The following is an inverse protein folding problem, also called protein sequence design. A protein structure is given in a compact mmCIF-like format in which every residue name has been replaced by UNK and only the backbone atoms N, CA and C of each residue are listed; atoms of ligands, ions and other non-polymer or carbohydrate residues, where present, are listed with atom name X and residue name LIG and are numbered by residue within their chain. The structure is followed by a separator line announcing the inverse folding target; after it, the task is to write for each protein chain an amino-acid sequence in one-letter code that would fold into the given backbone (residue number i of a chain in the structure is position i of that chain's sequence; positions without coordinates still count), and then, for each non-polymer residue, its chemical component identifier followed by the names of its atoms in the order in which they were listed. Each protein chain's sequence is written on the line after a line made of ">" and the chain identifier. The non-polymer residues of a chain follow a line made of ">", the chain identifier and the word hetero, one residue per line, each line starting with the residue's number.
data_IF_991139920869
#
_entry.id   IF_991139920869
#
_cell.length_a   1.000
_cell.length_b   1.000
_cell.length_c   1.000
_cell.angle_alpha   90.00
_cell.angle_beta   90.00
_cell.angle_gamma   90.00
#
_symmetry.space_group_name_H-M   'P 1'
#
loop_
_entity.id
_entity.type
_entity.pdbx_description
1 polymer ?
2 non-polymer ?
3 non-polymer ?
4 water ?
#
# COMPACT_ATOMS: atom_id res chain seq x y z
N UNK A 1 3.79 21.08 -23.09
CA UNK A 1 3.61 19.78 -23.76
C UNK A 1 2.50 18.95 -23.13
N UNK A 2 1.46 18.66 -23.91
CA UNK A 2 0.32 17.92 -23.40
C UNK A 2 0.50 16.41 -23.58
N UNK A 3 0.38 15.68 -22.47
CA UNK A 3 0.65 14.26 -22.39
C UNK A 3 -0.64 13.47 -22.33
N UNK A 4 -0.54 12.16 -22.23
CA UNK A 4 -1.72 11.30 -22.19
C UNK A 4 -2.69 11.70 -21.07
N UNK A 5 -3.98 11.62 -21.36
CA UNK A 5 -5.00 11.99 -20.40
C UNK A 5 -5.99 10.84 -20.19
N UNK A 6 -6.54 10.76 -18.99
CA UNK A 6 -7.55 9.74 -18.72
C UNK A 6 -8.68 10.33 -17.89
N UNK A 7 -9.83 9.66 -17.90
CA UNK A 7 -10.97 10.10 -17.11
C UNK A 7 -11.10 9.32 -15.82
N UNK A 8 -11.10 10.05 -14.69
CA UNK A 8 -11.28 9.43 -13.39
C UNK A 8 -12.51 10.04 -12.71
N UNK A 9 -13.37 9.20 -12.15
CA UNK A 9 -14.52 9.70 -11.41
C UNK A 9 -14.58 9.13 -10.01
N UNK A 10 -14.82 9.98 -9.02
CA UNK A 10 -15.13 9.47 -7.68
C UNK A 10 -16.60 9.13 -7.68
N UNK A 11 -16.92 7.85 -7.49
CA UNK A 11 -18.30 7.40 -7.55
C UNK A 11 -19.10 7.93 -6.36
N UNK A 12 -20.44 7.83 -6.44
CA UNK A 12 -21.22 8.38 -5.32
C UNK A 12 -20.87 7.74 -3.98
N UNK A 13 -20.49 6.45 -3.97
CA UNK A 13 -20.14 5.83 -2.71
C UNK A 13 -18.80 6.38 -2.25
N UNK A 14 -17.94 6.75 -3.20
CA UNK A 14 -16.71 7.45 -2.82
C UNK A 14 -16.98 8.80 -2.17
N UNK A 15 -17.89 9.58 -2.76
CA UNK A 15 -18.23 10.88 -2.20
C UNK A 15 -18.87 10.70 -0.82
N UNK A 16 -19.85 9.81 -0.76
CA UNK A 16 -20.59 9.58 0.48
C UNK A 16 -19.67 9.10 1.61
N UNK A 17 -18.63 8.34 1.27
CA UNK A 17 -17.78 7.78 2.31
C UNK A 17 -16.55 8.64 2.64
N UNK A 18 -16.51 9.84 2.08
CA UNK A 18 -15.46 10.79 2.40
C UNK A 18 -14.07 10.42 1.87
N UNK A 19 -14.01 9.89 0.66
CA UNK A 19 -12.74 9.46 0.10
C UNK A 19 -12.24 10.33 -1.04
N UNK A 20 -12.85 11.50 -1.23
CA UNK A 20 -12.45 12.35 -2.35
C UNK A 20 -11.01 12.81 -2.17
N UNK A 21 -10.68 13.37 -1.00
CA UNK A 21 -9.35 13.86 -0.74
C UNK A 21 -8.28 12.78 -0.85
N UNK A 22 -8.56 11.63 -0.23
CA UNK A 22 -7.65 10.50 -0.21
C UNK A 22 -7.32 10.03 -1.64
N UNK A 23 -8.31 10.06 -2.52
CA UNK A 23 -8.13 9.63 -3.89
C UNK A 23 -7.30 10.64 -4.69
N UNK A 24 -7.61 11.91 -4.56
CA UNK A 24 -6.87 12.98 -5.22
C UNK A 24 -5.42 12.96 -4.70
N UNK A 25 -5.29 12.78 -3.39
CA UNK A 25 -3.98 12.71 -2.77
C UNK A 25 -3.10 11.65 -3.44
N UNK A 26 -3.69 10.53 -3.81
CA UNK A 26 -2.91 9.43 -4.39
C UNK A 26 -2.38 9.79 -5.77
N UNK A 27 -3.19 10.49 -6.55
CA UNK A 27 -2.78 10.87 -7.89
C UNK A 27 -1.77 12.03 -7.92
N UNK A 28 -1.89 12.98 -6.99
CA UNK A 28 -0.91 14.05 -6.84
C UNK A 28 0.43 13.47 -6.41
N UNK A 29 0.38 12.53 -5.46
CA UNK A 29 1.61 11.94 -4.93
C UNK A 29 2.33 11.15 -6.03
N UNK A 30 1.55 10.56 -6.92
CA UNK A 30 2.08 9.73 -7.99
C UNK A 30 2.87 10.55 -8.99
N UNK A 31 2.47 11.81 -9.20
CA UNK A 31 3.16 12.72 -10.09
C UNK A 31 2.27 13.20 -11.23
N UNK A 32 1.05 12.69 -11.31
CA UNK A 32 0.15 13.06 -12.38
C UNK A 32 -0.40 14.48 -12.18
N UNK A 33 -0.76 15.11 -13.30
CA UNK A 33 -1.23 16.48 -13.30
C UNK A 33 -2.75 16.57 -13.45
N UNK A 34 -3.39 17.27 -12.52
CA UNK A 34 -4.82 17.46 -12.65
C UNK A 34 -5.01 18.46 -13.78
N UNK A 35 -5.76 18.04 -14.79
CA UNK A 35 -6.01 18.87 -15.97
C UNK A 35 -7.45 19.32 -15.99
N UNK A 36 -8.32 18.54 -15.35
CA UNK A 36 -9.72 18.90 -15.27
C UNK A 36 -10.44 18.33 -14.07
N UNK A 37 -11.41 19.08 -13.55
CA UNK A 37 -12.23 18.62 -12.44
C UNK A 37 -13.52 19.43 -12.29
N UNK A 38 -14.62 18.71 -12.11
CA UNK A 38 -15.91 19.32 -11.79
C UNK A 38 -16.74 18.37 -10.93
N UNK A 39 -17.75 18.93 -10.28
CA UNK A 39 -18.55 18.22 -9.31
C UNK A 39 -20.02 18.34 -9.70
N UNK A 40 -20.62 17.22 -10.11
CA UNK A 40 -21.97 17.25 -10.67
C UNK A 40 -22.80 16.04 -10.24
N UNK A 41 -24.12 16.19 -10.30
CA UNK A 41 -25.00 15.03 -10.35
C UNK A 41 -25.39 14.91 -11.82
N UNK A 42 -24.72 13.99 -12.53
CA UNK A 42 -24.89 13.91 -13.98
C UNK A 42 -26.20 13.23 -14.32
N UNK A 43 -26.66 13.47 -15.55
CA UNK A 43 -27.93 12.95 -16.00
C UNK A 43 -27.84 11.46 -16.24
N UNK A 44 -28.97 10.77 -16.12
CA UNK A 44 -29.03 9.34 -16.41
C UNK A 44 -28.59 9.11 -17.85
N UNK A 45 -28.93 10.05 -18.73
CA UNK A 45 -28.59 9.90 -20.13
C UNK A 45 -27.08 9.94 -20.38
N UNK A 46 -26.39 10.81 -19.65
CA UNK A 46 -24.95 10.91 -19.77
C UNK A 46 -24.32 9.60 -19.36
N UNK A 47 -24.81 9.03 -18.27
CA UNK A 47 -24.24 7.78 -17.77
C UNK A 47 -24.49 6.61 -18.73
N UNK A 48 -25.65 6.61 -19.37
CA UNK A 48 -25.99 5.61 -20.37
C UNK A 48 -25.03 5.67 -21.55
N UNK A 49 -24.58 6.86 -21.91
CA UNK A 49 -23.53 7.00 -22.92
C UNK A 49 -22.17 6.57 -22.38
N UNK A 50 -21.88 6.97 -21.15
CA UNK A 50 -20.61 6.66 -20.52
C UNK A 50 -20.37 5.14 -20.44
N UNK A 51 -21.42 4.41 -20.07
CA UNK A 51 -21.34 2.95 -19.94
C UNK A 51 -21.94 2.23 -21.14
N UNK A 52 -21.86 2.86 -22.31
CA UNK A 52 -22.54 2.35 -23.49
C UNK A 52 -22.13 0.93 -23.87
N UNK A 53 -20.86 0.59 -23.70
CA UNK A 53 -20.38 -0.72 -24.11
C UNK A 53 -20.93 -1.85 -23.25
N UNK A 54 -21.52 -1.51 -22.12
CA UNK A 54 -22.08 -2.52 -21.23
C UNK A 54 -23.58 -2.49 -21.25
N UNK A 55 -24.15 -1.81 -22.23
CA UNK A 55 -25.60 -1.64 -22.27
C UNK A 55 -26.34 -2.98 -22.37
N UNK A 56 -25.62 -4.03 -22.82
CA UNK A 56 -26.14 -5.40 -22.89
C UNK A 56 -26.37 -6.03 -21.53
N UNK A 57 -25.55 -5.63 -20.58
CA UNK A 57 -25.46 -6.32 -19.32
C UNK A 57 -26.69 -6.11 -18.43
N UNK A 58 -27.04 -7.13 -17.64
CA UNK A 58 -28.18 -7.09 -16.71
C UNK A 58 -27.99 -6.03 -15.63
N UNK A 59 -26.75 -5.77 -15.21
CA UNK A 59 -26.47 -4.80 -14.16
C UNK A 59 -26.48 -3.35 -14.66
N UNK A 60 -26.54 -3.19 -15.98
CA UNK A 60 -26.45 -1.89 -16.64
C UNK A 60 -27.50 -0.85 -16.23
N UNK A 61 -28.81 -1.21 -16.24
CA UNK A 61 -29.77 -0.15 -15.90
C UNK A 61 -29.62 0.37 -14.48
N UNK A 62 -29.51 -0.55 -13.52
CA UNK A 62 -29.35 -0.16 -12.13
C UNK A 62 -28.07 0.64 -11.97
N UNK A 63 -27.04 0.22 -12.71
CA UNK A 63 -25.75 0.91 -12.73
C UNK A 63 -25.87 2.36 -13.14
N UNK A 64 -26.59 2.60 -14.25
CA UNK A 64 -26.72 3.93 -14.80
C UNK A 64 -27.58 4.86 -13.95
N UNK A 65 -28.57 4.32 -13.26
CA UNK A 65 -29.40 5.15 -12.37
C UNK A 65 -28.66 5.43 -11.05
N UNK A 66 -27.91 4.45 -10.55
CA UNK A 66 -27.10 4.64 -9.36
C UNK A 66 -25.98 5.67 -9.56
N UNK A 67 -25.32 5.63 -10.71
CA UNK A 67 -24.22 6.56 -10.98
C UNK A 67 -24.74 7.96 -11.26
N UNK A 68 -26.07 8.10 -11.36
CA UNK A 68 -26.69 9.41 -11.56
C UNK A 68 -27.63 9.78 -10.40
N UNK A 69 -27.58 9.02 -9.31
CA UNK A 69 -28.44 9.26 -8.16
C UNK A 69 -27.80 10.26 -7.19
N UNK A 70 -26.53 10.58 -7.42
CA UNK A 70 -25.82 11.49 -6.54
C UNK A 70 -24.59 12.13 -7.15
N UNK A 71 -24.03 13.14 -6.44
CA UNK A 71 -22.87 13.89 -6.94
C UNK A 71 -21.66 13.01 -7.16
N UNK A 72 -20.92 13.27 -8.22
CA UNK A 72 -19.64 12.61 -8.43
C UNK A 72 -18.57 13.64 -8.71
N UNK A 73 -17.32 13.29 -8.40
CA UNK A 73 -16.20 14.13 -8.75
C UNK A 73 -15.64 13.67 -10.09
N UNK A 74 -15.80 14.50 -11.11
CA UNK A 74 -15.33 14.19 -12.45
C UNK A 74 -13.95 14.78 -12.65
N UNK A 75 -13.00 13.95 -13.07
CA UNK A 75 -11.63 14.42 -13.24
C UNK A 75 -10.99 14.00 -14.54
N UNK A 76 -10.00 14.78 -14.93
CA UNK A 76 -9.12 14.38 -16.00
C UNK A 76 -7.69 14.50 -15.49
N UNK A 77 -6.96 13.38 -15.47
CA UNK A 77 -5.59 13.39 -15.01
C UNK A 77 -4.62 13.17 -16.16
N UNK A 78 -3.48 13.84 -16.09
CA UNK A 78 -2.53 13.88 -17.19
C UNK A 78 -1.14 13.46 -16.76
N UNK A 79 -0.51 12.65 -17.58
CA UNK A 79 0.83 12.15 -17.33
C UNK A 79 1.05 10.97 -18.27
N UNK A 80 2.31 10.59 -18.47
CA UNK A 80 2.64 9.48 -19.34
C UNK A 80 1.94 8.20 -18.91
N UNK A 81 1.24 7.57 -19.84
CA UNK A 81 0.62 6.28 -19.57
C UNK A 81 -0.39 6.35 -18.43
N UNK A 82 -0.98 7.51 -18.24
CA UNK A 82 -1.85 7.74 -17.09
C UNK A 82 -3.05 6.81 -17.12
N UNK A 83 -3.51 6.44 -18.32
CA UNK A 83 -4.66 5.55 -18.50
C UNK A 83 -4.45 4.19 -17.83
N UNK A 84 -3.38 3.51 -18.22
CA UNK A 84 -3.10 2.19 -17.66
C UNK A 84 -2.66 2.28 -16.20
N UNK A 85 -1.87 3.29 -15.85
CA UNK A 85 -1.34 3.34 -14.50
C UNK A 85 -2.46 3.63 -13.49
N UNK A 86 -3.43 4.43 -13.89
CA UNK A 86 -4.57 4.70 -13.03
C UNK A 86 -5.30 3.40 -12.70
N UNK A 87 -5.41 2.52 -13.69
CA UNK A 87 -6.06 1.24 -13.45
C UNK A 87 -5.29 0.42 -12.41
N UNK A 88 -3.98 0.36 -12.56
CA UNK A 88 -3.14 -0.29 -11.57
C UNK A 88 -3.40 0.33 -10.18
N UNK A 89 -3.44 1.67 -10.11
CA UNK A 89 -3.67 2.37 -8.82
C UNK A 89 -5.06 2.10 -8.24
N UNK A 90 -6.04 1.87 -9.10
CA UNK A 90 -7.38 1.51 -8.63
C UNK A 90 -7.51 0.09 -8.12
N UNK A 91 -6.86 -0.84 -8.84
CA UNK A 91 -7.03 -2.26 -8.60
C UNK A 91 -7.85 -2.91 -9.70
N UNK A 92 -8.57 -3.96 -9.34
CA UNK A 92 -9.38 -4.64 -10.32
C UNK A 92 -10.83 -4.13 -10.23
N UNK A 93 -11.65 -4.55 -11.20
CA UNK A 93 -13.06 -4.18 -11.22
C UNK A 93 -13.77 -4.64 -9.95
N UNK A 94 -13.46 -5.86 -9.50
CA UNK A 94 -13.96 -6.33 -8.23
C UNK A 94 -12.97 -6.04 -7.11
N UNK A 95 -13.43 -5.33 -6.09
CA UNK A 95 -12.62 -5.05 -4.90
C UNK A 95 -12.01 -6.32 -4.32
N UNK A 96 -12.76 -7.41 -4.41
CA UNK A 96 -12.32 -8.71 -3.92
C UNK A 96 -11.04 -9.19 -4.60
N UNK A 97 -10.80 -8.76 -5.83
CA UNK A 97 -9.59 -9.13 -6.59
C UNK A 97 -8.53 -8.04 -6.57
N UNK A 98 -8.78 -6.93 -5.87
CA UNK A 98 -7.84 -5.81 -5.81
C UNK A 98 -6.86 -5.97 -4.65
N UNK A 99 -5.57 -5.70 -4.89
CA UNK A 99 -4.56 -5.85 -3.85
C UNK A 99 -4.56 -4.69 -2.86
N UNK A 100 -4.12 -4.95 -1.62
CA UNK A 100 -3.85 -3.87 -0.67
C UNK A 100 -2.86 -2.90 -1.28
N UNK A 101 -3.00 -1.61 -1.01
CA UNK A 101 -2.19 -0.62 -1.67
C UNK A 101 -2.95 0.07 -2.79
N UNK A 102 -3.88 -0.65 -3.42
CA UNK A 102 -4.75 -0.02 -4.41
C UNK A 102 -6.02 0.57 -3.73
N UNK A 103 -6.67 1.49 -4.43
CA UNK A 103 -7.82 2.22 -3.91
C UNK A 103 -9.03 1.32 -3.56
N UNK A 104 -9.45 0.50 -4.51
CA UNK A 104 -10.53 -0.46 -4.28
C UNK A 104 -10.07 -1.57 -3.31
N UNK A 105 -8.81 -1.94 -3.39
CA UNK A 105 -8.26 -2.90 -2.45
C UNK A 105 -8.27 -2.40 -1.01
N UNK A 106 -7.93 -1.13 -0.79
CA UNK A 106 -7.85 -0.57 0.56
C UNK A 106 -9.21 -0.17 1.14
N UNK A 107 -10.16 0.20 0.30
CA UNK A 107 -11.33 0.91 0.81
C UNK A 107 -12.71 0.28 0.63
N UNK A 108 -12.87 -0.75 -0.19
CA UNK A 108 -14.23 -1.29 -0.39
C UNK A 108 -14.30 -2.80 -0.60
N UNK A 109 -15.52 -3.33 -0.71
CA UNK A 109 -15.73 -4.76 -0.69
C UNK A 109 -16.46 -5.31 -1.93
N UNK A 110 -17.54 -4.66 -2.34
CA UNK A 110 -18.39 -5.15 -3.42
C UNK A 110 -18.15 -4.48 -4.77
N UNK A 111 -18.35 -5.23 -5.85
CA UNK A 111 -18.14 -4.72 -7.21
C UNK A 111 -19.09 -3.57 -7.53
N UNK A 112 -20.29 -3.59 -6.96
CA UNK A 112 -21.27 -2.56 -7.23
C UNK A 112 -21.03 -1.31 -6.41
N UNK A 113 -20.14 -1.39 -5.44
CA UNK A 113 -19.73 -0.25 -4.62
C UNK A 113 -18.20 -0.16 -4.62
N UNK A 114 -17.63 0.20 -5.77
CA UNK A 114 -16.18 0.17 -5.93
C UNK A 114 -15.61 1.57 -6.13
N UNK A 115 -16.30 2.53 -5.51
CA UNK A 115 -15.93 3.94 -5.30
C UNK A 115 -15.28 4.79 -6.41
N UNK A 116 -14.62 4.18 -7.39
CA UNK A 116 -13.91 4.96 -8.39
C UNK A 116 -14.08 4.44 -9.82
N UNK A 117 -14.03 5.34 -10.79
CA UNK A 117 -13.99 4.95 -12.19
C UNK A 117 -12.72 5.45 -12.87
N UNK A 118 -12.20 4.64 -13.80
CA UNK A 118 -11.14 5.05 -14.70
C UNK A 118 -11.28 4.43 -16.07
N UNK A 119 -10.90 5.21 -17.10
CA UNK A 119 -10.91 4.74 -18.49
C UNK A 119 -10.03 3.52 -18.69
N UNK A 120 -10.45 2.58 -19.53
CA UNK A 120 -9.65 1.37 -19.76
C UNK A 120 -8.75 1.48 -20.98
N UNK A 121 -8.86 2.57 -21.74
CA UNK A 121 -7.96 2.76 -22.88
C UNK A 121 -7.81 4.23 -23.26
N UNK A 122 -6.78 4.52 -24.05
CA UNK A 122 -6.56 5.86 -24.56
C UNK A 122 -7.82 6.34 -25.27
N UNK A 123 -8.43 5.48 -26.07
CA UNK A 123 -9.62 5.90 -26.82
C UNK A 123 -10.88 5.95 -25.94
N UNK A 124 -11.01 5.04 -24.98
CA UNK A 124 -12.10 5.16 -24.00
C UNK A 124 -11.95 6.47 -23.27
N UNK A 125 -10.72 6.82 -22.92
CA UNK A 125 -10.48 8.06 -22.22
C UNK A 125 -10.88 9.27 -23.07
N UNK A 126 -10.50 9.27 -24.35
CA UNK A 126 -10.80 10.42 -25.20
C UNK A 126 -12.30 10.63 -25.31
N UNK A 127 -13.03 9.53 -25.47
CA UNK A 127 -14.48 9.61 -25.57
C UNK A 127 -15.08 10.10 -24.24
N UNK A 128 -14.60 9.56 -23.13
CA UNK A 128 -15.19 9.90 -21.83
C UNK A 128 -14.85 11.35 -21.42
N UNK A 129 -13.59 11.74 -21.61
CA UNK A 129 -13.14 13.10 -21.35
C UNK A 129 -14.02 14.06 -22.15
N UNK A 130 -14.26 13.69 -23.41
CA UNK A 130 -15.11 14.50 -24.29
C UNK A 130 -16.54 14.53 -23.79
N UNK A 131 -16.99 13.44 -23.19
CA UNK A 131 -18.36 13.32 -22.71
C UNK A 131 -18.65 14.21 -21.49
N UNK A 132 -17.71 14.28 -20.56
CA UNK A 132 -17.94 14.94 -19.26
C UNK A 132 -17.45 16.39 -19.22
N UNK A 133 -16.41 16.70 -19.99
CA UNK A 133 -15.86 18.05 -19.98
C UNK A 133 -16.06 18.77 -21.30
N UNK A 134 -16.39 20.05 -21.24
CA UNK A 134 -16.30 20.89 -22.43
C UNK A 134 -14.83 21.25 -22.58
N UNK A 135 -14.35 21.39 -23.84
CA UNK A 135 -12.93 21.61 -24.14
C UNK A 135 -12.29 22.69 -23.28
N UNK A 136 -13.02 23.78 -23.07
CA UNK A 136 -12.50 24.92 -22.32
C UNK A 136 -12.34 24.60 -20.82
N UNK A 137 -12.96 23.52 -20.37
CA UNK A 137 -12.88 23.14 -18.96
C UNK A 137 -11.64 22.32 -18.66
N UNK A 138 -10.85 22.06 -19.69
CA UNK A 138 -9.58 21.36 -19.53
C UNK A 138 -8.50 22.43 -19.47
N UNK A 139 -7.75 22.45 -18.38
CA UNK A 139 -6.84 23.56 -18.12
C UNK A 139 -5.39 23.25 -18.51
N UNK A 140 -4.79 24.17 -19.25
CA UNK A 140 -3.40 24.02 -19.66
C UNK A 140 -2.47 24.79 -18.75
N UNK A 141 -1.51 24.08 -18.16
CA UNK A 141 -0.58 24.67 -17.21
C UNK A 141 0.64 23.80 -17.03
N UNK A 142 1.65 24.33 -16.39
CA UNK A 142 2.87 23.59 -16.17
C UNK A 142 3.12 23.46 -14.68
N UNK A 143 3.15 22.22 -14.19
CA UNK A 143 3.53 21.93 -12.80
C UNK A 143 5.04 22.12 -12.71
N UNK A 144 5.51 22.77 -11.66
CA UNK A 144 6.90 23.21 -11.56
C UNK A 144 7.88 22.07 -11.36
N UNK A 145 7.43 21.00 -10.71
CA UNK A 145 8.29 19.86 -10.43
C UNK A 145 8.32 18.85 -11.58
N UNK A 146 7.80 19.24 -12.74
CA UNK A 146 7.68 18.34 -13.87
C UNK A 146 9.02 17.73 -14.24
N UNK A 147 10.09 18.53 -14.13
CA UNK A 147 11.38 18.04 -14.54
C UNK A 147 11.97 17.02 -13.58
N UNK A 148 11.35 16.89 -12.42
CA UNK A 148 11.75 15.88 -11.45
C UNK A 148 10.86 14.62 -11.54
N UNK A 149 9.80 14.70 -12.33
CA UNK A 149 8.92 13.56 -12.59
C UNK A 149 9.22 12.92 -13.96
N UNK A 150 9.42 13.77 -14.97
CA UNK A 150 9.74 13.32 -16.32
C UNK A 150 11.16 13.73 -16.70
N UNK A 151 11.88 12.81 -17.31
CA UNK A 151 13.25 13.09 -17.76
C UNK A 151 13.27 13.90 -19.06
N UNK B 1 -28.41 -9.17 5.78
CA UNK B 1 -28.31 -8.55 7.10
C UNK B 1 -27.09 -9.06 7.85
N UNK B 2 -27.09 -10.36 8.15
CA UNK B 2 -25.97 -10.96 8.89
C UNK B 2 -24.93 -11.49 7.92
N UNK B 3 -23.71 -10.97 8.02
CA UNK B 3 -22.69 -11.36 7.08
C UNK B 3 -21.62 -12.24 7.71
N UNK B 4 -20.69 -12.71 6.88
CA UNK B 4 -19.60 -13.54 7.32
C UNK B 4 -18.72 -12.86 8.38
N UNK B 5 -18.25 -13.62 9.37
CA UNK B 5 -17.37 -13.08 10.41
C UNK B 5 -16.08 -13.89 10.60
N UNK B 6 -15.02 -13.20 11.03
CA UNK B 6 -13.74 -13.86 11.28
C UNK B 6 -13.11 -13.39 12.60
N UNK B 7 -12.15 -14.17 13.11
CA UNK B 7 -11.42 -13.79 14.32
C UNK B 7 -10.08 -13.15 13.95
N UNK B 8 -9.86 -11.92 14.45
CA UNK B 8 -8.61 -11.19 14.25
C UNK B 8 -7.95 -10.85 15.58
N UNK B 9 -6.67 -11.13 15.71
CA UNK B 9 -5.96 -10.77 16.94
C UNK B 9 -4.70 -9.92 16.67
N UNK B 10 -4.53 -8.86 17.45
CA UNK B 10 -3.24 -8.16 17.45
C UNK B 10 -2.33 -8.90 18.44
N UNK B 11 -1.28 -9.52 17.93
CA UNK B 11 -0.38 -10.33 18.73
C UNK B 11 0.41 -9.45 19.69
N UNK B 12 1.11 -10.07 20.67
CA UNK B 12 1.83 -9.24 21.64
C UNK B 12 2.87 -8.28 21.03
N UNK B 13 3.51 -8.65 19.91
CA UNK B 13 4.47 -7.72 19.31
C UNK B 13 3.76 -6.54 18.65
N UNK B 14 2.55 -6.75 18.14
CA UNK B 14 1.73 -5.63 17.69
C UNK B 14 1.36 -4.66 18.82
N UNK B 15 0.98 -5.18 19.98
CA UNK B 15 0.63 -4.32 21.11
C UNK B 15 1.86 -3.54 21.56
N UNK B 16 2.95 -4.27 21.79
CA UNK B 16 4.21 -3.70 22.25
C UNK B 16 4.75 -2.64 21.28
N UNK B 17 4.56 -2.83 19.98
CA UNK B 17 5.09 -1.87 19.02
C UNK B 17 4.10 -0.75 18.68
N UNK B 18 2.98 -0.67 19.38
CA UNK B 18 2.04 0.43 19.17
C UNK B 18 1.31 0.43 17.83
N UNK B 19 0.87 -0.75 17.38
CA UNK B 19 0.23 -0.88 16.06
C UNK B 19 -1.26 -1.25 16.14
N UNK B 20 -1.87 -1.12 17.31
CA UNK B 20 -3.29 -1.50 17.45
C UNK B 20 -4.17 -0.62 16.57
N UNK B 21 -4.04 0.68 16.75
CA UNK B 21 -4.84 1.66 16.02
C UNK B 21 -4.64 1.53 14.53
N UNK B 22 -3.37 1.39 14.11
CA UNK B 22 -3.06 1.22 12.71
C UNK B 22 -3.77 0.00 12.11
N UNK B 23 -3.84 -1.10 12.84
CA UNK B 23 -4.50 -2.29 12.32
C UNK B 23 -6.02 -2.10 12.28
N UNK B 24 -6.60 -1.57 13.36
CA UNK B 24 -8.04 -1.35 13.37
C UNK B 24 -8.43 -0.37 12.26
N UNK B 25 -7.64 0.69 12.11
CA UNK B 25 -7.87 1.70 11.09
C UNK B 25 -7.90 1.06 9.70
N UNK B 26 -7.07 0.07 9.46
CA UNK B 26 -7.08 -0.55 8.13
C UNK B 26 -8.38 -1.31 7.89
N UNK B 27 -8.90 -1.98 8.91
CA UNK B 27 -10.14 -2.73 8.76
C UNK B 27 -11.38 -1.84 8.74
N UNK B 28 -11.36 -0.75 9.51
CA UNK B 28 -12.47 0.19 9.42
C UNK B 28 -12.51 0.80 8.02
N UNK B 29 -11.34 1.16 7.50
CA UNK B 29 -11.24 1.81 6.21
C UNK B 29 -11.70 0.94 5.03
N UNK B 30 -11.48 -0.36 5.17
CA UNK B 30 -11.85 -1.35 4.15
C UNK B 30 -13.39 -1.47 4.06
N UNK B 31 -14.06 -1.23 5.17
CA UNK B 31 -15.51 -1.26 5.22
C UNK B 31 -16.11 -2.31 6.14
N UNK B 32 -15.28 -3.12 6.79
CA UNK B 32 -15.77 -4.19 7.64
C UNK B 32 -16.33 -3.64 8.94
N UNK B 33 -17.25 -4.40 9.54
CA UNK B 33 -17.96 -3.97 10.74
C UNK B 33 -17.43 -4.67 11.98
N UNK B 34 -17.06 -3.88 12.99
CA UNK B 34 -16.59 -4.45 14.25
C UNK B 34 -17.77 -5.05 15.05
N UNK B 35 -17.65 -6.33 15.39
CA UNK B 35 -18.69 -7.07 16.10
C UNK B 35 -18.29 -7.42 17.52
N UNK B 36 -16.99 -7.49 17.76
CA UNK B 36 -16.47 -7.78 19.09
C UNK B 36 -15.05 -7.30 19.30
N UNK B 37 -14.70 -6.96 20.53
CA UNK B 37 -13.30 -6.60 20.84
C UNK B 37 -13.06 -6.67 22.32
N UNK B 38 -11.96 -7.28 22.71
CA UNK B 38 -11.57 -7.23 24.10
C UNK B 38 -10.06 -7.30 24.21
N UNK B 39 -9.56 -6.88 25.35
CA UNK B 39 -8.15 -6.71 25.59
C UNK B 39 -7.76 -7.54 26.80
N UNK B 40 -7.00 -8.61 26.56
CA UNK B 40 -6.68 -9.59 27.61
C UNK B 40 -5.32 -10.23 27.46
N UNK B 41 -4.81 -10.74 28.58
CA UNK B 41 -3.74 -11.72 28.54
C UNK B 41 -4.31 -13.12 28.76
N UNK B 42 -4.43 -13.88 27.68
CA UNK B 42 -5.07 -15.20 27.73
C UNK B 42 -4.15 -16.26 28.35
N UNK B 43 -4.76 -17.34 28.80
CA UNK B 43 -4.01 -18.44 29.41
C UNK B 43 -3.28 -19.26 28.35
N UNK B 44 -2.20 -19.92 28.76
CA UNK B 44 -1.49 -20.82 27.85
C UNK B 44 -2.47 -21.90 27.39
N UNK B 45 -3.38 -22.31 28.27
CA UNK B 45 -4.33 -23.34 27.89
C UNK B 45 -5.26 -22.86 26.80
N UNK B 46 -5.72 -21.61 26.90
CA UNK B 46 -6.61 -21.10 25.85
C UNK B 46 -5.88 -21.07 24.50
N UNK B 47 -4.63 -20.63 24.50
CA UNK B 47 -3.87 -20.60 23.25
C UNK B 47 -3.59 -22.00 22.69
N UNK B 48 -3.42 -22.97 23.60
CA UNK B 48 -3.23 -24.35 23.16
C UNK B 48 -4.43 -24.85 22.34
N UNK B 49 -5.61 -24.41 22.76
CA UNK B 49 -6.86 -24.69 22.07
C UNK B 49 -7.01 -23.87 20.79
N UNK B 50 -6.63 -22.60 20.87
CA UNK B 50 -6.71 -21.68 19.74
C UNK B 50 -5.91 -22.23 18.56
N UNK B 51 -4.71 -22.72 18.86
CA UNK B 51 -3.82 -23.27 17.85
C UNK B 51 -3.84 -24.80 17.87
N UNK B 52 -4.97 -25.40 18.24
CA UNK B 52 -5.06 -26.85 18.43
C UNK B 52 -4.68 -27.66 17.16
N UNK B 53 -5.01 -27.14 15.98
CA UNK B 53 -4.73 -27.84 14.72
C UNK B 53 -3.24 -27.89 14.35
N UNK B 54 -2.44 -27.11 15.06
CA UNK B 54 -1.01 -27.07 14.84
C UNK B 54 -0.25 -27.72 16.01
N UNK B 55 -0.98 -28.47 16.83
CA UNK B 55 -0.41 -29.08 18.04
C UNK B 55 0.75 -30.00 17.68
N UNK B 56 0.75 -30.44 16.44
CA UNK B 56 1.80 -31.28 15.86
C UNK B 56 3.15 -30.58 15.61
N UNK B 57 3.11 -29.31 15.25
CA UNK B 57 4.29 -28.61 14.77
C UNK B 57 5.32 -28.34 15.86
N UNK B 58 6.62 -28.30 15.50
CA UNK B 58 7.69 -28.10 16.48
C UNK B 58 7.57 -26.76 17.20
N UNK B 59 7.07 -25.76 16.48
CA UNK B 59 6.95 -24.40 17.00
C UNK B 59 5.74 -24.23 17.92
N UNK B 60 4.88 -25.24 17.98
CA UNK B 60 3.62 -25.16 18.72
C UNK B 60 3.77 -24.78 20.20
N UNK B 61 4.65 -25.48 20.95
CA UNK B 61 4.73 -25.17 22.39
C UNK B 61 5.17 -23.75 22.65
N UNK B 62 6.24 -23.33 21.98
CA UNK B 62 6.77 -21.98 22.13
C UNK B 62 5.78 -20.93 21.66
N UNK B 63 5.08 -21.22 20.57
CA UNK B 63 4.07 -20.33 20.03
C UNK B 63 2.99 -19.99 21.06
N UNK B 64 2.45 -21.01 21.73
CA UNK B 64 1.35 -20.82 22.67
C UNK B 64 1.79 -20.09 23.94
N UNK B 65 3.04 -20.26 24.36
CA UNK B 65 3.49 -19.54 25.54
C UNK B 65 3.73 -18.09 25.17
N UNK B 66 4.31 -17.87 24.00
CA UNK B 66 4.54 -16.51 23.53
C UNK B 66 3.23 -15.75 23.32
N UNK B 67 2.22 -16.43 22.77
CA UNK B 67 0.95 -15.78 22.51
C UNK B 67 0.11 -15.57 23.77
N UNK B 68 0.59 -16.12 24.90
CA UNK B 68 -0.07 -15.94 26.18
C UNK B 68 0.83 -15.18 27.16
N UNK B 69 1.95 -14.66 26.69
CA UNK B 69 2.91 -14.01 27.56
C UNK B 69 2.57 -12.52 27.77
N UNK B 70 1.61 -12.03 27.00
CA UNK B 70 1.23 -10.64 27.09
C UNK B 70 -0.14 -10.33 26.53
N UNK B 71 -0.60 -9.10 26.73
CA UNK B 71 -1.93 -8.70 26.26
C UNK B 71 -2.03 -8.79 24.75
N UNK B 72 -3.20 -9.21 24.26
CA UNK B 72 -3.50 -9.21 22.83
C UNK B 72 -4.82 -8.51 22.67
N UNK B 73 -5.05 -7.95 21.48
CA UNK B 73 -6.37 -7.42 21.18
C UNK B 73 -7.16 -8.50 20.44
N UNK B 74 -8.22 -9.03 21.04
CA UNK B 74 -9.07 -10.04 20.40
C UNK B 74 -10.22 -9.34 19.73
N UNK B 75 -10.45 -9.63 18.46
CA UNK B 75 -11.50 -8.99 17.70
C UNK B 75 -12.35 -9.92 16.86
N UNK B 76 -13.57 -9.46 16.59
CA UNK B 76 -14.38 -10.12 15.61
C UNK B 76 -14.90 -9.09 14.62
N UNK B 77 -14.55 -9.30 13.34
CA UNK B 77 -14.96 -8.39 12.27
C UNK B 77 -15.93 -9.04 11.30
N UNK B 78 -16.85 -8.25 10.75
CA UNK B 78 -17.96 -8.77 9.96
C UNK B 78 -18.03 -8.10 8.59
N UNK B 79 -18.29 -8.90 7.56
CA UNK B 79 -18.44 -8.36 6.23
C UNK B 79 -18.28 -9.47 5.21
N UNK B 80 -18.71 -9.23 3.97
CA UNK B 80 -18.61 -10.22 2.93
C UNK B 80 -17.18 -10.69 2.71
N UNK B 81 -16.97 -12.01 2.68
CA UNK B 81 -15.67 -12.57 2.40
C UNK B 81 -14.59 -12.13 3.38
N UNK B 82 -15.00 -11.76 4.59
CA UNK B 82 -14.07 -11.17 5.53
C UNK B 82 -12.97 -12.15 5.98
N UNK B 83 -13.27 -13.44 6.08
CA UNK B 83 -12.23 -14.41 6.47
C UNK B 83 -11.06 -14.38 5.48
N UNK B 84 -11.37 -14.54 4.22
CA UNK B 84 -10.33 -14.56 3.20
C UNK B 84 -9.70 -13.17 2.95
N UNK B 85 -10.51 -12.12 2.94
CA UNK B 85 -10.02 -10.78 2.66
C UNK B 85 -9.11 -10.27 3.79
N UNK B 86 -9.43 -10.63 5.03
CA UNK B 86 -8.57 -10.27 6.16
C UNK B 86 -7.20 -10.86 5.99
N UNK B 87 -7.14 -12.10 5.49
CA UNK B 87 -5.87 -12.77 5.24
C UNK B 87 -5.07 -12.01 4.20
N UNK B 88 -5.72 -11.64 3.10
CA UNK B 88 -5.08 -10.81 2.10
C UNK B 88 -4.52 -9.49 2.72
N UNK B 89 -5.31 -8.84 3.57
CA UNK B 89 -4.85 -7.59 4.16
C UNK B 89 -3.63 -7.76 5.08
N UNK B 90 -3.53 -8.94 5.69
CA UNK B 90 -2.39 -9.30 6.52
C UNK B 90 -1.11 -9.58 5.72
N UNK B 91 -1.28 -10.23 4.57
CA UNK B 91 -0.16 -10.76 3.81
C UNK B 91 -0.13 -12.27 3.93
N UNK B 92 1.06 -12.85 3.85
CA UNK B 92 1.25 -14.29 3.98
C UNK B 92 1.66 -14.60 5.41
N UNK B 93 1.75 -15.88 5.74
CA UNK B 93 2.19 -16.26 7.08
C UNK B 93 3.59 -15.67 7.34
N UNK B 94 4.46 -15.74 6.34
CA UNK B 94 5.78 -15.15 6.48
C UNK B 94 5.82 -13.73 5.93
N UNK B 95 6.21 -12.76 6.77
CA UNK B 95 6.38 -11.37 6.30
C UNK B 95 7.28 -11.32 5.04
N UNK B 96 8.28 -12.19 4.99
CA UNK B 96 9.15 -12.32 3.81
C UNK B 96 8.38 -12.69 2.54
N UNK B 97 7.22 -13.33 2.67
CA UNK B 97 6.40 -13.63 1.48
C UNK B 97 5.31 -12.60 1.28
N UNK B 98 5.26 -11.61 2.17
CA UNK B 98 4.21 -10.59 2.18
C UNK B 98 4.53 -9.32 1.38
N UNK B 99 3.51 -8.83 0.66
CA UNK B 99 3.66 -7.66 -0.20
C UNK B 99 3.62 -6.34 0.60
N UNK B 100 4.27 -5.30 0.10
CA UNK B 100 4.11 -3.93 0.64
C UNK B 100 2.65 -3.55 0.52
N UNK B 101 2.09 -2.82 1.49
CA UNK B 101 0.67 -2.54 1.46
C UNK B 101 -0.10 -3.45 2.42
N UNK B 102 0.41 -4.65 2.64
CA UNK B 102 -0.17 -5.55 3.62
C UNK B 102 0.39 -5.26 5.00
N UNK B 103 -0.31 -5.73 6.02
CA UNK B 103 0.06 -5.45 7.39
C UNK B 103 1.45 -6.06 7.68
N UNK B 104 1.62 -7.34 7.37
CA UNK B 104 2.92 -7.94 7.60
C UNK B 104 3.98 -7.41 6.65
N UNK B 105 3.58 -7.08 5.42
CA UNK B 105 4.49 -6.54 4.43
C UNK B 105 5.09 -5.20 4.82
N UNK B 106 4.24 -4.35 5.41
CA UNK B 106 4.65 -3.02 5.82
C UNK B 106 5.41 -3.02 7.12
N UNK B 107 5.12 -3.99 8.00
CA UNK B 107 5.55 -3.87 9.40
C UNK B 107 6.46 -4.94 10.02
N UNK B 108 6.69 -6.07 9.37
CA UNK B 108 7.47 -7.13 10.01
C UNK B 108 8.47 -7.82 9.13
N UNK B 109 9.32 -8.60 9.78
CA UNK B 109 10.45 -9.27 9.15
C UNK B 109 10.39 -10.78 9.35
N UNK B 110 10.18 -11.21 10.60
CA UNK B 110 10.23 -12.64 10.97
C UNK B 110 8.85 -13.29 11.12
N UNK B 111 8.78 -14.60 10.88
CA UNK B 111 7.54 -15.36 10.98
C UNK B 111 7.05 -15.42 12.44
N UNK B 112 7.98 -15.43 13.39
CA UNK B 112 7.62 -15.54 14.79
C UNK B 112 7.19 -14.21 15.38
N UNK B 113 7.41 -13.13 14.62
CA UNK B 113 6.97 -11.80 15.04
C UNK B 113 6.21 -11.12 13.91
N UNK B 114 5.03 -11.66 13.58
CA UNK B 114 4.27 -11.17 12.44
C UNK B 114 2.97 -10.53 12.89
N UNK B 115 3.05 -9.95 14.09
CA UNK B 115 2.06 -9.07 14.73
C UNK B 115 0.55 -9.32 14.67
N UNK B 116 0.07 -10.12 13.73
CA UNK B 116 -1.38 -10.27 13.62
C UNK B 116 -1.85 -11.71 13.34
N UNK B 117 -3.03 -12.04 13.85
CA UNK B 117 -3.66 -13.31 13.54
C UNK B 117 -5.01 -13.18 12.86
N UNK B 118 -5.27 -14.09 11.92
CA UNK B 118 -6.59 -14.21 11.30
C UNK B 118 -6.97 -15.64 10.99
N UNK B 119 -8.26 -15.94 11.13
CA UNK B 119 -8.79 -17.27 10.83
C UNK B 119 -8.54 -17.64 9.37
N UNK B 120 -8.19 -18.90 9.13
CA UNK B 120 -7.85 -19.35 7.77
C UNK B 120 -9.07 -19.91 7.02
N UNK B 121 -10.20 -20.03 7.70
CA UNK B 121 -11.43 -20.51 7.07
C UNK B 121 -12.64 -20.00 7.85
N UNK B 122 -13.81 -20.02 7.20
CA UNK B 122 -15.06 -19.67 7.83
C UNK B 122 -15.28 -20.54 9.07
N UNK B 123 -14.95 -21.82 8.93
CA UNK B 123 -15.23 -22.82 9.96
C UNK B 123 -14.30 -22.62 11.15
N UNK B 124 -13.04 -22.30 10.87
CA UNK B 124 -12.09 -21.89 11.91
C UNK B 124 -12.54 -20.65 12.67
N UNK B 125 -13.07 -19.69 11.93
CA UNK B 125 -13.50 -18.44 12.51
C UNK B 125 -14.60 -18.70 13.51
N UNK B 126 -15.49 -19.62 13.17
CA UNK B 126 -16.59 -19.90 14.07
C UNK B 126 -16.03 -20.44 15.39
N UNK B 127 -15.03 -21.30 15.31
CA UNK B 127 -14.43 -21.86 16.51
C UNK B 127 -13.70 -20.82 17.35
N UNK B 128 -12.92 -20.00 16.66
CA UNK B 128 -12.03 -19.07 17.33
C UNK B 128 -12.85 -17.98 17.99
N UNK B 129 -13.80 -17.43 17.25
CA UNK B 129 -14.69 -16.42 17.79
C UNK B 129 -15.39 -16.95 19.05
N UNK B 130 -15.91 -18.18 18.94
CA UNK B 130 -16.61 -18.81 20.08
C UNK B 130 -15.68 -19.06 21.26
N UNK B 131 -14.41 -19.32 20.97
CA UNK B 131 -13.42 -19.59 22.00
C UNK B 131 -13.09 -18.32 22.78
N UNK B 132 -13.04 -17.21 22.07
CA UNK B 132 -12.58 -15.93 22.61
C UNK B 132 -13.72 -15.01 23.10
N UNK B 133 -14.91 -15.13 22.53
CA UNK B 133 -16.02 -14.29 22.98
C UNK B 133 -17.21 -15.10 23.50
N UNK B 134 -17.81 -14.63 24.60
CA UNK B 134 -19.11 -15.14 25.01
C UNK B 134 -20.12 -14.50 24.09
N UNK B 135 -21.22 -15.21 23.79
CA UNK B 135 -22.27 -14.72 22.89
C UNK B 135 -22.72 -13.30 23.25
N UNK B 136 -22.86 -13.01 24.54
CA UNK B 136 -23.34 -11.68 24.96
C UNK B 136 -22.27 -10.59 24.76
N UNK B 137 -21.02 -11.01 24.52
CA UNK B 137 -19.95 -10.05 24.25
C UNK B 137 -19.88 -9.70 22.77
N UNK B 138 -20.76 -10.28 21.97
CA UNK B 138 -20.79 -9.94 20.54
C UNK B 138 -21.91 -8.95 20.20
N UNK B 139 -21.55 -7.84 19.56
CA UNK B 139 -22.54 -6.81 19.31
C UNK B 139 -23.04 -6.85 17.87
N UNK B 140 -24.35 -6.97 17.74
CA UNK B 140 -25.00 -6.96 16.42
C UNK B 140 -25.61 -5.59 16.28
N UNK B 141 -25.29 -4.91 15.19
CA UNK B 141 -25.72 -3.55 14.95
C UNK B 141 -25.60 -3.21 13.49
N UNK B 142 -26.14 -2.07 13.11
CA UNK B 142 -26.11 -1.68 11.71
C UNK B 142 -25.27 -0.42 11.51
N UNK B 143 -24.24 -0.54 10.67
CA UNK B 143 -23.40 0.60 10.26
C UNK B 143 -24.23 1.51 9.38
N UNK B 144 -24.14 2.80 9.60
CA UNK B 144 -25.03 3.70 8.89
C UNK B 144 -24.67 3.76 7.41
N UNK B 145 -23.39 3.59 7.09
CA UNK B 145 -22.92 3.67 5.70
C UNK B 145 -22.99 2.33 4.97
N UNK B 146 -23.71 1.37 5.54
CA UNK B 146 -23.77 0.04 4.93
C UNK B 146 -24.24 0.07 3.47
N UNK B 147 -25.22 0.91 3.16
CA UNK B 147 -25.77 0.91 1.80
C UNK B 147 -24.85 1.54 0.77
N UNK B 148 -23.74 2.14 1.21
CA UNK B 148 -22.72 2.64 0.27
C UNK B 148 -21.58 1.63 0.14
N UNK B 149 -21.59 0.59 0.98
CA UNK B 149 -20.60 -0.49 0.92
C UNK B 149 -21.20 -1.73 0.26
N UNK B 150 -22.42 -2.07 0.63
CA UNK B 150 -23.14 -3.19 0.04
C UNK B 150 -24.37 -2.71 -0.71
N UNK B 151 -24.54 -3.14 -1.95
CA UNK B 151 -25.75 -2.73 -2.68
C UNK B 151 -26.90 -3.66 -2.30
N UNK C 1 25.30 -9.80 16.90
CA UNK C 1 24.43 -8.63 17.01
C UNK C 1 24.44 -7.83 15.72
N UNK C 2 25.30 -8.21 14.78
CA UNK C 2 25.43 -7.45 13.54
C UNK C 2 24.76 -8.15 12.36
N UNK C 3 23.78 -7.49 11.75
CA UNK C 3 23.03 -8.13 10.68
C UNK C 3 23.37 -7.60 9.32
N UNK C 4 22.71 -8.16 8.32
CA UNK C 4 22.91 -7.82 6.93
C UNK C 4 22.73 -6.31 6.75
N UNK C 5 23.53 -5.71 5.86
CA UNK C 5 23.42 -4.28 5.57
C UNK C 5 23.17 -4.06 4.08
N UNK C 6 22.47 -2.99 3.76
CA UNK C 6 22.30 -2.61 2.36
C UNK C 6 22.46 -1.10 2.24
N UNK C 7 22.73 -0.62 1.03
CA UNK C 7 22.84 0.81 0.77
C UNK C 7 21.57 1.31 0.14
N UNK C 8 20.97 2.32 0.77
CA UNK C 8 19.80 2.96 0.22
C UNK C 8 20.16 4.43 0.04
N UNK C 9 19.83 4.99 -1.12
CA UNK C 9 20.02 6.43 -1.33
C UNK C 9 18.72 7.04 -1.86
N UNK C 10 18.32 8.17 -1.28
CA UNK C 10 17.22 8.92 -1.86
C UNK C 10 17.77 9.81 -2.98
N UNK C 11 17.30 9.59 -4.20
CA UNK C 11 17.80 10.28 -5.38
C UNK C 11 17.47 11.79 -5.39
N UNK C 12 18.14 12.57 -6.27
CA UNK C 12 17.87 14.00 -6.25
C UNK C 12 16.40 14.34 -6.47
N UNK C 13 15.64 13.54 -7.23
CA UNK C 13 14.22 13.81 -7.43
C UNK C 13 13.40 13.52 -6.17
N UNK C 14 13.83 12.52 -5.41
CA UNK C 14 13.24 12.23 -4.10
C UNK C 14 13.43 13.38 -3.12
N UNK C 15 14.64 13.93 -3.09
CA UNK C 15 14.93 15.06 -2.20
C UNK C 15 14.07 16.26 -2.59
N UNK C 16 14.11 16.58 -3.88
CA UNK C 16 13.42 17.73 -4.43
C UNK C 16 11.92 17.70 -4.18
N UNK C 17 11.34 16.50 -4.18
CA UNK C 17 9.90 16.36 -4.06
C UNK C 17 9.43 16.11 -2.62
N UNK C 18 10.33 16.22 -1.65
CA UNK C 18 9.98 16.16 -0.24
C UNK C 18 9.54 14.78 0.25
N UNK C 19 10.27 13.76 -0.21
CA UNK C 19 9.97 12.38 0.10
C UNK C 19 11.01 11.73 1.00
N UNK C 20 11.88 12.52 1.60
CA UNK C 20 12.91 11.94 2.47
C UNK C 20 12.28 11.30 3.71
N UNK C 21 11.47 12.07 4.45
CA UNK C 21 10.84 11.56 5.68
C UNK C 21 9.98 10.35 5.34
N UNK C 22 9.23 10.50 4.25
CA UNK C 22 8.34 9.44 3.78
C UNK C 22 9.09 8.12 3.55
N UNK C 23 10.27 8.18 2.95
CA UNK C 23 11.03 6.97 2.70
C UNK C 23 11.60 6.41 4.00
N UNK C 24 12.19 7.29 4.79
CA UNK C 24 12.76 6.84 6.06
C UNK C 24 11.67 6.22 6.93
N UNK C 25 10.47 6.82 6.93
CA UNK C 25 9.35 6.32 7.71
C UNK C 25 9.05 4.86 7.36
N UNK C 26 9.10 4.55 6.08
CA UNK C 26 8.72 3.20 5.64
C UNK C 26 9.74 2.17 6.13
N UNK C 27 11.02 2.54 6.18
CA UNK C 27 12.05 1.65 6.68
C UNK C 27 11.99 1.52 8.21
N UNK C 28 11.60 2.59 8.88
CA UNK C 28 11.39 2.51 10.32
C UNK C 28 10.19 1.64 10.66
N UNK C 29 9.08 1.83 9.93
CA UNK C 29 7.86 1.06 10.21
C UNK C 29 8.06 -0.44 9.92
N UNK C 30 8.92 -0.76 8.94
CA UNK C 30 9.17 -2.15 8.56
C UNK C 30 9.93 -2.94 9.62
N UNK C 31 10.74 -2.24 10.42
CA UNK C 31 11.49 -2.86 11.51
C UNK C 31 13.02 -2.79 11.39
N UNK C 32 13.51 -2.24 10.26
CA UNK C 32 14.95 -2.17 10.03
C UNK C 32 15.62 -1.09 10.87
N UNK C 33 16.92 -1.27 11.09
CA UNK C 33 17.69 -0.36 11.92
C UNK C 33 18.58 0.55 11.07
N UNK C 34 18.48 1.86 11.31
CA UNK C 34 19.34 2.81 10.58
C UNK C 34 20.77 2.69 11.07
N UNK C 35 21.69 2.38 10.16
CA UNK C 35 23.08 2.17 10.53
C UNK C 35 24.00 3.30 10.08
N UNK C 36 23.60 3.99 9.01
CA UNK C 36 24.38 5.11 8.53
C UNK C 36 23.51 6.07 7.76
N UNK C 37 23.86 7.35 7.82
CA UNK C 37 23.14 8.37 7.08
C UNK C 37 23.99 9.62 6.97
N UNK C 38 24.02 10.16 5.76
CA UNK C 38 24.62 11.46 5.50
C UNK C 38 23.94 12.09 4.27
N UNK C 39 24.11 13.40 4.14
CA UNK C 39 23.41 14.20 3.13
C UNK C 39 24.41 14.96 2.28
N UNK C 40 24.54 14.59 1.01
CA UNK C 40 25.56 15.16 0.15
C UNK C 40 25.13 15.35 -1.28
N UNK C 41 25.76 16.30 -1.93
CA UNK C 41 25.78 16.34 -3.38
C UNK C 41 27.12 15.77 -3.82
N UNK C 42 27.07 14.51 -4.28
CA UNK C 42 28.27 13.76 -4.63
C UNK C 42 28.84 14.13 -6.01
N UNK C 43 30.12 13.82 -6.22
CA UNK C 43 30.75 14.17 -7.49
C UNK C 43 30.25 13.23 -8.59
N UNK C 44 30.28 13.69 -9.83
CA UNK C 44 29.88 12.88 -10.98
C UNK C 44 30.71 11.61 -11.00
N UNK C 45 31.97 11.72 -10.61
CA UNK C 45 32.88 10.59 -10.56
C UNK C 45 32.51 9.57 -9.49
N UNK C 46 32.03 10.03 -8.34
CA UNK C 46 31.58 9.10 -7.32
C UNK C 46 30.43 8.27 -7.87
N UNK C 47 29.51 8.94 -8.56
CA UNK C 47 28.36 8.24 -9.14
C UNK C 47 28.80 7.26 -10.25
N UNK C 48 29.85 7.62 -10.98
CA UNK C 48 30.43 6.72 -11.99
C UNK C 48 30.90 5.41 -11.38
N UNK C 49 31.48 5.47 -10.18
CA UNK C 49 31.93 4.26 -9.53
C UNK C 49 30.75 3.48 -8.97
N UNK C 50 29.77 4.20 -8.43
CA UNK C 50 28.59 3.60 -7.84
C UNK C 50 27.89 2.74 -8.88
N UNK C 51 27.81 3.27 -10.10
CA UNK C 51 27.17 2.59 -11.22
C UNK C 51 28.17 1.98 -12.22
N UNK C 52 29.34 1.56 -11.75
CA UNK C 52 30.42 1.11 -12.63
C UNK C 52 30.00 -0.06 -13.51
N UNK C 53 29.14 -0.94 -13.00
CA UNK C 53 28.77 -2.12 -13.77
C UNK C 53 27.89 -1.70 -14.96
N UNK C 54 27.49 -0.43 -15.01
CA UNK C 54 26.68 0.07 -16.11
C UNK C 54 27.40 1.02 -17.09
N UNK C 55 28.72 1.08 -17.03
CA UNK C 55 29.47 2.07 -17.83
C UNK C 55 29.27 1.92 -19.35
N UNK C 56 28.93 0.71 -19.79
CA UNK C 56 28.65 0.43 -21.20
C UNK C 56 27.30 0.93 -21.73
N UNK C 57 26.28 0.99 -20.86
CA UNK C 57 24.90 1.29 -21.29
C UNK C 57 24.81 2.72 -21.79
N UNK C 58 23.93 3.00 -22.77
CA UNK C 58 23.84 4.35 -23.33
C UNK C 58 23.44 5.43 -22.35
N UNK C 59 22.58 5.09 -21.38
CA UNK C 59 22.05 6.09 -20.46
C UNK C 59 23.04 6.46 -19.36
N UNK C 60 24.16 5.75 -19.29
CA UNK C 60 25.11 5.88 -18.18
C UNK C 60 25.64 7.30 -17.94
N UNK C 61 26.15 8.00 -18.98
CA UNK C 61 26.75 9.31 -18.71
C UNK C 61 25.75 10.28 -18.11
N UNK C 62 24.56 10.34 -18.69
CA UNK C 62 23.50 11.21 -18.18
C UNK C 62 23.04 10.83 -16.77
N UNK C 63 22.94 9.53 -16.50
CA UNK C 63 22.55 9.03 -15.19
C UNK C 63 23.51 9.53 -14.10
N UNK C 64 24.81 9.41 -14.35
CA UNK C 64 25.82 9.83 -13.40
C UNK C 64 25.83 11.35 -13.21
N UNK C 65 25.47 12.11 -14.26
CA UNK C 65 25.40 13.56 -14.11
C UNK C 65 24.15 13.95 -13.37
N UNK C 66 23.04 13.31 -13.70
CA UNK C 66 21.79 13.59 -13.00
C UNK C 66 21.88 13.19 -11.53
N UNK C 67 22.50 12.04 -11.27
CA UNK C 67 22.62 11.54 -9.90
C UNK C 67 23.64 12.34 -9.07
N UNK C 68 24.36 13.25 -9.72
CA UNK C 68 25.27 14.13 -9.01
C UNK C 68 24.85 15.60 -9.13
N UNK C 69 23.68 15.87 -9.71
CA UNK C 69 23.27 17.25 -9.99
C UNK C 69 22.59 18.00 -8.83
N UNK C 70 22.29 17.30 -7.74
CA UNK C 70 21.67 17.87 -6.57
C UNK C 70 21.96 16.94 -5.42
N UNK C 71 21.65 17.35 -4.18
CA UNK C 71 21.88 16.58 -2.96
C UNK C 71 21.11 15.28 -2.89
N UNK C 72 21.72 14.27 -2.30
CA UNK C 72 21.06 13.01 -2.04
C UNK C 72 21.21 12.59 -0.57
N UNK C 73 20.22 11.83 -0.08
CA UNK C 73 20.35 11.22 1.24
C UNK C 73 20.95 9.82 1.10
N UNK C 74 22.16 9.66 1.62
CA UNK C 74 22.83 8.38 1.56
C UNK C 74 22.60 7.61 2.85
N UNK C 75 22.12 6.38 2.74
CA UNK C 75 21.82 5.65 3.97
C UNK C 75 22.34 4.21 3.91
N UNK C 76 22.55 3.67 5.11
CA UNK C 76 22.83 2.25 5.30
C UNK C 76 21.84 1.67 6.30
N UNK C 77 21.04 0.69 5.86
CA UNK C 77 20.04 0.05 6.73
C UNK C 77 20.37 -1.40 7.06
N UNK C 78 20.04 -1.81 8.28
CA UNK C 78 20.47 -3.10 8.79
C UNK C 78 19.31 -3.97 9.30
N UNK C 79 19.37 -5.26 8.96
CA UNK C 79 18.38 -6.22 9.41
C UNK C 79 18.42 -7.47 8.54
N UNK C 80 17.86 -8.56 9.08
CA UNK C 80 17.81 -9.84 8.39
C UNK C 80 17.14 -9.63 7.04
N UNK C 81 17.83 -10.08 5.99
CA UNK C 81 17.33 -9.97 4.64
C UNK C 81 17.04 -8.58 4.11
N UNK C 82 17.67 -7.56 4.67
CA UNK C 82 17.33 -6.17 4.33
C UNK C 82 17.60 -5.83 2.85
N UNK C 83 18.63 -6.44 2.25
CA UNK C 83 19.00 -6.16 0.86
C UNK C 83 17.84 -6.44 -0.09
N UNK C 84 17.33 -7.67 -0.03
CA UNK C 84 16.22 -8.06 -0.88
C UNK C 84 14.89 -7.41 -0.47
N UNK C 85 14.68 -7.23 0.83
CA UNK C 85 13.40 -6.68 1.28
C UNK C 85 13.29 -5.22 0.85
N UNK C 86 14.41 -4.48 0.91
CA UNK C 86 14.43 -3.08 0.46
C UNK C 86 14.07 -2.97 -1.03
N UNK C 87 14.55 -3.92 -1.82
CA UNK C 87 14.20 -3.95 -3.21
C UNK C 87 12.71 -4.14 -3.36
N UNK C 88 12.16 -5.12 -2.63
CA UNK C 88 10.74 -5.36 -2.66
C UNK C 88 10.00 -4.07 -2.33
N UNK C 89 10.41 -3.37 -1.27
CA UNK C 89 9.74 -2.13 -0.85
C UNK C 89 9.80 -1.02 -1.89
N UNK C 90 10.88 -0.98 -2.66
CA UNK C 90 11.03 0.01 -3.73
C UNK C 90 10.15 -0.29 -4.92
N UNK C 91 10.05 -1.57 -5.27
CA UNK C 91 9.36 -1.93 -6.48
C UNK C 91 10.33 -2.35 -7.56
N UNK C 92 9.97 -2.10 -8.81
CA UNK C 92 10.85 -2.47 -9.91
C UNK C 92 11.68 -1.27 -10.36
N UNK C 93 12.64 -1.54 -11.22
CA UNK C 93 13.48 -0.49 -11.78
C UNK C 93 12.59 0.51 -12.50
N UNK C 94 11.60 -0.01 -13.22
CA UNK C 94 10.59 0.83 -13.85
C UNK C 94 9.39 0.98 -12.92
N UNK C 95 9.10 2.22 -12.52
CA UNK C 95 7.92 2.61 -11.73
C UNK C 95 6.66 2.08 -12.37
N UNK C 96 6.68 1.99 -13.71
CA UNK C 96 5.57 1.44 -14.48
C UNK C 96 5.26 -0.01 -14.09
N UNK C 97 6.27 -0.73 -13.62
CA UNK C 97 6.10 -2.13 -13.19
C UNK C 97 5.97 -2.21 -11.67
N UNK C 98 5.98 -1.09 -10.98
CA UNK C 98 5.94 -1.13 -9.53
C UNK C 98 4.50 -1.11 -8.99
N UNK C 99 4.21 -1.97 -8.04
CA UNK C 99 2.85 -2.11 -7.54
C UNK C 99 2.52 -0.96 -6.57
N UNK C 100 1.23 -0.61 -6.46
CA UNK C 100 0.85 0.31 -5.39
C UNK C 100 1.27 -0.28 -4.05
N UNK C 101 1.67 0.56 -3.09
CA UNK C 101 2.23 0.07 -1.85
C UNK C 101 3.74 0.17 -1.81
N UNK C 102 4.38 0.06 -2.97
CA UNK C 102 5.82 0.22 -3.04
C UNK C 102 6.18 1.70 -3.19
N UNK C 103 7.43 2.02 -2.89
CA UNK C 103 7.88 3.40 -2.92
C UNK C 103 7.79 3.96 -4.35
N UNK C 104 8.39 3.28 -5.31
CA UNK C 104 8.33 3.76 -6.69
C UNK C 104 6.91 3.67 -7.24
N UNK C 105 6.17 2.65 -6.81
CA UNK C 105 4.80 2.46 -7.22
C UNK C 105 3.89 3.59 -6.78
N UNK C 106 4.07 4.08 -5.55
CA UNK C 106 3.22 5.14 -5.03
C UNK C 106 3.60 6.54 -5.50
N UNK C 107 4.89 6.75 -5.83
CA UNK C 107 5.38 8.13 -5.93
C UNK C 107 5.94 8.57 -7.29
N UNK C 108 6.16 7.65 -8.23
CA UNK C 108 6.72 8.12 -9.50
C UNK C 108 6.31 7.36 -10.75
N UNK C 109 6.71 7.90 -11.89
CA UNK C 109 6.21 7.49 -13.19
C UNK C 109 7.31 6.97 -14.13
N UNK C 110 8.42 7.70 -14.27
CA UNK C 110 9.45 7.34 -15.25
C UNK C 110 10.68 6.61 -14.68
N UNK C 111 11.29 5.78 -15.51
CA UNK C 111 12.45 5.00 -15.08
C UNK C 111 13.65 5.90 -14.74
N UNK C 112 13.78 7.03 -15.43
CA UNK C 112 14.88 7.94 -15.17
C UNK C 112 14.66 8.86 -13.98
N UNK C 113 13.44 8.84 -13.45
CA UNK C 113 13.06 9.61 -12.27
C UNK C 113 12.37 8.70 -11.27
N UNK C 114 13.13 7.80 -10.65
CA UNK C 114 12.54 6.76 -9.82
C UNK C 114 12.95 6.87 -8.37
N UNK C 115 13.19 8.13 -7.98
CA UNK C 115 13.39 8.61 -6.61
C UNK C 115 14.27 7.85 -5.60
N UNK C 116 14.47 6.55 -5.75
CA UNK C 116 15.24 5.84 -4.73
C UNK C 116 16.20 4.82 -5.35
N UNK C 117 17.30 4.58 -4.67
CA UNK C 117 18.22 3.51 -5.07
C UNK C 117 18.35 2.49 -3.96
N UNK C 118 18.50 1.23 -4.33
CA UNK C 118 18.84 0.18 -3.38
C UNK C 118 19.76 -0.86 -3.96
N UNK C 119 20.69 -1.35 -3.15
CA UNK C 119 21.61 -2.38 -3.58
C UNK C 119 20.83 -3.62 -4.01
N UNK C 120 21.27 -4.29 -5.08
CA UNK C 120 20.51 -5.43 -5.61
C UNK C 120 21.01 -6.78 -5.08
N UNK C 121 22.12 -6.77 -4.35
CA UNK C 121 22.65 -8.00 -3.75
C UNK C 121 23.61 -7.68 -2.62
N UNK C 122 23.85 -8.64 -1.74
CA UNK C 122 24.78 -8.46 -0.62
C UNK C 122 26.15 -7.98 -1.09
N UNK C 123 26.65 -8.50 -2.21
CA UNK C 123 27.98 -8.13 -2.63
C UNK C 123 27.99 -6.67 -3.17
N UNK C 124 26.97 -6.31 -3.94
CA UNK C 124 26.79 -4.92 -4.37
C UNK C 124 26.66 -3.97 -3.18
N UNK C 125 25.92 -4.40 -2.16
CA UNK C 125 25.72 -3.57 -0.98
C UNK C 125 27.04 -3.27 -0.27
N UNK C 126 27.89 -4.27 -0.14
CA UNK C 126 29.16 -4.08 0.53
C UNK C 126 30.03 -3.08 -0.22
N UNK C 127 30.01 -3.19 -1.53
CA UNK C 127 30.78 -2.26 -2.33
C UNK C 127 30.22 -0.85 -2.18
N UNK C 128 28.90 -0.72 -2.24
CA UNK C 128 28.28 0.60 -2.30
C UNK C 128 28.44 1.34 -0.97
N UNK C 129 28.25 0.62 0.12
CA UNK C 129 28.45 1.16 1.45
C UNK C 129 29.89 1.69 1.63
N UNK C 130 30.88 0.88 1.24
CA UNK C 130 32.29 1.27 1.39
C UNK C 130 32.58 2.51 0.56
N UNK C 131 31.89 2.65 -0.56
CA UNK C 131 32.06 3.80 -1.42
C UNK C 131 31.48 5.09 -0.83
N UNK C 132 30.30 5.02 -0.20
CA UNK C 132 29.59 6.23 0.25
C UNK C 132 29.85 6.54 1.72
N UNK C 133 30.15 5.53 2.53
CA UNK C 133 30.43 5.75 3.94
C UNK C 133 31.85 5.37 4.32
N UNK C 134 32.42 6.15 5.21
CA UNK C 134 33.64 5.76 5.91
C UNK C 134 33.25 4.75 6.98
N UNK C 135 34.17 3.84 7.33
CA UNK C 135 33.88 2.83 8.35
C UNK C 135 33.32 3.39 9.66
N UNK C 136 33.90 4.50 10.14
CA UNK C 136 33.50 5.10 11.41
C UNK C 136 32.13 5.78 11.34
N UNK C 137 31.62 5.95 10.12
CA UNK C 137 30.31 6.57 9.94
C UNK C 137 29.18 5.53 10.04
N UNK C 138 29.52 4.27 10.30
CA UNK C 138 28.48 3.26 10.48
C UNK C 138 28.30 3.06 11.98
N UNK C 139 27.09 3.27 12.45
CA UNK C 139 26.90 3.34 13.88
C UNK C 139 26.46 1.98 14.42
N UNK C 140 27.13 1.57 15.48
CA UNK C 140 26.80 0.34 16.16
C UNK C 140 25.94 0.70 17.39
N UNK C 141 24.74 0.12 17.46
CA UNK C 141 23.83 0.41 18.58
C UNK C 141 22.75 -0.66 18.64
N UNK C 142 22.00 -0.66 19.73
CA UNK C 142 20.95 -1.64 19.97
C UNK C 142 19.57 -0.98 20.04
N UNK C 143 18.70 -1.38 19.12
CA UNK C 143 17.33 -0.92 19.17
C UNK C 143 16.55 -1.66 20.27
N UNK C 144 15.74 -0.91 21.02
CA UNK C 144 15.05 -1.47 22.19
C UNK C 144 13.93 -2.45 21.82
N UNK C 145 13.26 -2.21 20.70
CA UNK C 145 12.17 -3.11 20.34
C UNK C 145 12.64 -4.27 19.48
N UNK C 146 13.95 -4.48 19.37
CA UNK C 146 14.47 -5.54 18.53
C UNK C 146 13.85 -6.88 18.90
N UNK C 147 13.66 -7.12 20.19
CA UNK C 147 13.12 -8.41 20.62
C UNK C 147 11.65 -8.57 20.25
N UNK C 148 11.02 -7.51 19.77
CA UNK C 148 9.64 -7.63 19.25
C UNK C 148 9.61 -7.79 17.73
N UNK C 149 10.79 -7.67 17.12
CA UNK C 149 10.97 -7.83 15.68
C UNK C 149 11.59 -9.18 15.34
N UNK C 150 12.58 -9.56 16.15
CA UNK C 150 13.22 -10.86 16.02
C UNK C 150 12.91 -11.74 17.24
N UNK C 151 12.51 -12.99 17.01
CA UNK C 151 12.32 -13.88 18.17
C UNK C 151 13.67 -14.49 18.55
#
# INVERSE_FOLDING_TARGET
>A
MVRERTFIAVKPDGVQRGLIGEIIKRFEAKGFKLAGMKYIQASEDLLKQHYIDLADKPFYPGLCKYMSSGPVVAMCWEGTGVVKTARVMMGETRPADSKPGTIRGDFCIEVGRNIIHGSDSVESANKEIALWFKPEELVSWTQTNESWIYE
>B
MVRERTFIAVKPDGVQRGLIGEIIKRFEAKGFKLAGMKYIQASEDLLKQHYIDLADKPFYPGLCKYMSSGPVVAMCWEGTGVVKTARVMMGETRPADSKPGTIRGDFCIEVGRNIIHGSDSVESANKEIALWFKPEELVSWTQTNESWIYE
>C
MVRERTFIAVKPDGVQRGLIGEIIKRFEAKGFKLAGMKYIQASEDLLKQHYIDLADKPFYPGLCKYMSSGPVVAMCWEGTGVVKTARVMMGETRPADSKPGTIRGDFCIEVGRNIIHGSDSVESANKEIALWFKPEELVSWTQTNESWIYE
#
